data_IF_468767863490
#
_entry.id   IF_468767863490
#
_cell.length_a   1.000
_cell.length_b   1.000
_cell.length_c   1.000
_cell.angle_alpha   90.00
_cell.angle_beta   90.00
_cell.angle_gamma   90.00
#
_symmetry.space_group_name_H-M   'P 1'
#
loop_
_entity.id
_entity.type
_entity.pdbx_description
1 polymer ?
#
# COMPACT_ATOMS: atom_id res chain seq x y z
N UNK A 1 -7.50 30.54 4.57
CA UNK A 1 -7.15 29.57 5.52
C UNK A 1 -5.96 29.11 5.07
N UNK A 2 -4.67 28.83 6.20
CA UNK A 2 -3.61 28.15 5.92
C UNK A 2 -3.80 27.16 5.84
N UNK A 3 -3.78 25.53 5.09
CA UNK A 3 -3.81 24.48 5.20
C UNK A 3 -2.29 24.28 5.16
N UNK A 4 -2.59 23.87 6.80
CA UNK A 4 -1.64 23.17 7.56
C UNK A 4 -1.81 21.32 7.11
N UNK A 5 -1.52 21.54 6.41
CA UNK A 5 -2.02 19.65 5.48
C UNK A 5 -1.22 19.18 5.06
N UNK A 6 -0.39 17.79 5.06
CA UNK A 6 0.71 17.21 4.74
C UNK A 6 -0.23 16.39 3.30
N UNK A 7 0.13 16.64 2.14
CA UNK A 7 -0.86 16.17 0.82
C UNK A 7 1.06 15.41 0.48
N UNK A 8 0.91 14.58 0.13
CA UNK A 8 1.67 13.27 -0.85
C UNK A 8 1.99 14.20 -2.33
N UNK A 9 3.76 14.16 -2.32
CA UNK A 9 3.68 14.55 -3.45
C UNK A 9 4.16 13.32 -4.35
N UNK A 10 4.76 12.05 -4.02
CA UNK A 10 4.51 11.03 -4.41
C UNK A 10 3.55 9.87 -3.82
N UNK A 11 3.13 8.92 -4.90
CA UNK A 11 2.34 7.48 -4.27
C UNK A 11 2.83 7.33 -3.17
N UNK A 12 1.99 7.27 -1.90
CA UNK A 12 1.71 6.62 -0.60
C UNK A 12 2.24 4.95 -0.77
N UNK A 13 3.22 4.17 -0.89
CA UNK A 13 3.39 3.13 -1.04
C UNK A 13 2.41 2.11 0.48
N UNK A 14 2.81 2.68 1.41
CA UNK A 14 1.80 1.85 2.40
C UNK A 14 0.41 2.03 2.84
N UNK A 15 0.04 2.75 1.79
CA UNK A 15 -1.40 2.82 1.09
C UNK A 15 -1.78 1.59 0.29
N UNK A 16 -1.35 0.27 1.10
CA UNK A 16 -1.66 -1.15 -0.01
C UNK A 16 -3.06 -1.10 0.18
N UNK A 17 -3.38 -2.43 -0.36
CA UNK A 17 -4.40 -3.16 -0.33
C UNK A 17 -3.63 -4.97 0.73
N UNK A 18 -3.99 -5.47 1.45
CA UNK A 18 -3.49 -6.59 1.75
C UNK A 18 -4.07 -8.09 1.73
N UNK A 19 -3.54 -8.67 0.79
CA UNK A 19 -4.67 -10.77 0.61
C UNK A 19 -3.56 -11.54 0.56
N UNK A 20 -4.06 -11.71 1.85
CA UNK A 20 -2.60 -12.15 2.39
C UNK A 20 -1.40 -12.13 2.32
N UNK A 21 -0.82 -13.01 1.24
CA UNK A 21 1.22 -13.11 0.88
C UNK A 21 0.71 -11.71 -0.38
N UNK A 22 -0.61 -11.35 -0.86
CA UNK A 22 -0.30 -10.79 -2.10
C UNK A 22 -0.61 -9.48 -1.72
N UNK A 23 0.39 -8.17 -2.06
CA UNK A 23 0.18 -6.83 -1.75
C UNK A 23 -0.08 -5.83 -2.87
N UNK A 24 -1.21 -5.55 -3.03
CA UNK A 24 -1.47 -4.56 -4.28
C UNK A 24 -1.13 -3.39 -3.45
N UNK A 25 0.32 -2.59 -4.10
CA UNK A 25 0.82 -1.10 -3.53
C UNK A 25 1.21 -0.45 -4.76
N UNK A 26 0.34 0.52 -4.41
CA UNK A 26 -0.03 2.12 -5.19
C UNK A 26 1.80 2.22 -6.35
N UNK A 27 1.98 2.55 -7.19
CA UNK A 27 2.98 2.78 -8.56
C UNK A 27 3.46 3.65 -7.94
N UNK A 28 4.95 3.64 -7.36
CA UNK A 28 5.49 5.38 -6.73
C UNK A 28 5.74 6.20 -8.09
N UNK A 29 6.08 5.46 -9.14
CA UNK A 29 6.45 6.56 -10.21
C UNK A 29 8.26 6.66 -10.12
N UNK A 30 8.91 6.44 -8.84
CA UNK A 30 9.68 7.04 -8.82
C UNK A 30 11.55 6.65 -9.52
N UNK A 31 12.35 7.38 -10.08
CA UNK A 31 13.14 7.46 -10.47
C UNK A 31 13.34 5.90 -10.92
N UNK A 32 14.30 6.06 -12.56
CA UNK A 32 14.23 4.50 -13.13
C UNK A 32 15.87 5.07 -12.97
N UNK A 33 16.19 3.93 -12.80
CA UNK A 33 17.99 3.47 -12.31
C UNK A 33 17.91 1.85 -12.72
N UNK A 34 18.60 1.66 -14.16
CA UNK A 34 19.14 0.64 -14.68
C UNK A 34 17.79 0.15 -15.06
N UNK A 35 16.56 0.82 -15.78
CA UNK A 35 15.79 0.33 -16.10
C UNK A 35 14.32 0.03 -15.51
N UNK A 36 15.09 0.10 -14.14
CA UNK A 36 13.82 -0.45 -13.01
C UNK A 36 13.63 1.25 -12.30
N UNK A 37 12.55 1.23 -11.50
CA UNK A 37 11.91 1.70 -10.27
C UNK A 37 12.81 1.90 -8.88
N UNK A 38 13.45 2.67 -8.54
CA UNK A 38 14.26 2.21 -7.73
C UNK A 38 13.75 2.39 -6.35
N UNK A 39 12.32 2.65 -6.38
CA UNK A 39 11.36 2.63 -4.82
C UNK A 39 11.03 1.04 -5.12
N UNK A 40 10.23 0.87 -6.15
CA UNK A 40 9.45 -0.25 -6.30
C UNK A 40 10.81 -1.74 -5.90
N UNK A 41 12.19 -1.67 -6.24
CA UNK A 41 13.05 -2.69 -6.09
C UNK A 41 13.15 -2.10 -4.58
N UNK A 42 13.26 -1.15 -3.93
CA UNK A 42 13.49 -1.19 -2.84
C UNK A 42 12.42 -1.89 -2.35
N UNK A 43 10.91 -1.78 -2.19
CA UNK A 43 10.07 -2.02 -1.56
C UNK A 43 10.34 -3.87 -1.58
N UNK A 44 10.65 -4.25 -3.03
CA UNK A 44 10.30 -5.78 -3.07
C UNK A 44 11.81 -6.61 -2.65
N UNK A 45 12.49 -5.80 -2.09
CA UNK A 45 13.83 -5.93 -1.41
C UNK A 45 13.81 -6.52 0.16
N UNK A 46 12.69 -5.42 0.09
CA UNK A 46 12.35 -5.82 1.96
C UNK A 46 11.40 -6.77 1.91
N UNK A 47 10.62 -6.72 1.43
CA UNK A 47 9.08 -7.52 1.16
C UNK A 47 8.70 -8.88 1.22
N UNK A 48 9.88 -8.88 -0.44
CA UNK A 48 9.81 -10.54 -1.00
C UNK A 48 10.43 -11.54 -0.19
N UNK A 49 11.51 -11.10 0.22
CA UNK A 49 12.17 -12.37 1.31
C UNK A 49 11.27 -12.67 2.64
N UNK A 50 10.39 -12.20 2.81
CA UNK A 50 9.28 -12.66 4.09
C UNK A 50 8.30 -13.25 3.13
N UNK A 51 8.57 -13.87 2.06
CA UNK A 51 7.70 -14.56 1.10
C UNK A 51 6.19 -13.97 0.77
N UNK A 52 6.28 -12.47 0.31
CA UNK A 52 5.25 -11.71 0.47
C UNK A 52 5.30 -11.79 -1.07
N UNK A 53 4.27 -11.27 -2.19
CA UNK A 53 4.20 -11.21 -3.30
C UNK A 53 4.00 -9.36 -4.00
N UNK A 54 4.56 -8.86 -4.10
CA UNK A 54 4.56 -7.43 -4.42
C UNK A 54 3.88 -7.20 -6.24
N UNK A 55 3.05 -6.44 -6.04
CA UNK A 55 2.41 -6.15 -7.38
C UNK A 55 1.77 -4.79 -7.55
N UNK A 56 2.66 -3.62 -8.19
CA UNK A 56 2.71 -2.59 -8.08
C UNK A 56 1.20 -2.37 -8.89
N UNK A 57 0.99 -1.18 -8.86
CA UNK A 57 -0.83 -0.88 -9.44
C UNK A 57 -0.34 0.38 -9.90
N UNK A 58 -1.02 0.93 -10.91
CA UNK A 58 -0.64 2.41 -11.14
C UNK A 58 -2.20 2.80 -11.13
N UNK A 59 -2.54 3.76 -9.77
CA UNK A 59 -3.61 4.67 -9.49
C UNK A 59 -3.57 5.79 -9.37
N UNK A 60 -2.74 6.88 -10.27
CA UNK A 60 -2.18 7.97 -10.11
C UNK A 60 -2.87 8.90 -10.72
N UNK A 61 -4.04 8.68 -11.90
CA UNK A 61 -5.03 9.32 -11.80
C UNK A 61 -6.47 9.10 -11.38
N UNK A 62 -6.40 7.89 -11.14
CA UNK A 62 -7.68 7.34 -10.69
C UNK A 62 -8.42 7.42 -9.31
N UNK A 63 -6.83 7.72 -8.33
CA UNK A 63 -6.84 7.77 -6.95
C UNK A 63 -5.89 9.26 -6.73
N UNK A 64 -4.33 8.67 -7.00
CA UNK A 64 -3.58 9.55 -6.27
C UNK A 64 -3.93 11.13 -6.03
N UNK A 65 -4.53 11.73 -7.51
CA UNK A 65 -4.73 13.02 -7.82
C UNK A 65 -5.67 13.54 -7.34
N UNK A 66 -6.45 12.58 -6.64
CA UNK A 66 -7.54 12.74 -6.08
C UNK A 66 -7.38 12.73 -4.08
N UNK A 67 -6.18 12.84 -3.96
CA UNK A 67 -5.79 12.18 -2.29
C UNK A 67 -5.82 11.31 -1.76
N UNK A 68 -5.93 10.25 -2.64
CA UNK A 68 -5.92 9.14 -1.80
C UNK A 68 -4.58 8.10 -2.56
N UNK A 69 -4.91 6.55 -2.28
CA UNK A 69 -4.35 5.59 -2.81
C UNK A 69 -5.14 4.07 -2.77
N UNK A 70 -4.83 3.09 -3.27
CA UNK A 70 -4.78 1.74 -3.63
C UNK A 70 -6.16 1.86 -2.14
N UNK A 71 -5.66 1.85 -0.63
CA UNK A 71 -6.31 1.17 0.43
C UNK A 71 -7.61 2.36 0.63
N UNK A 72 -7.29 3.47 0.60
CA UNK A 72 -8.55 4.46 0.80
C UNK A 72 -9.71 4.25 -0.73
N UNK A 73 -9.48 3.22 -1.60
CA UNK A 73 -10.06 3.11 -2.72
C UNK A 73 -10.84 1.58 -2.77
N UNK A 74 -10.47 0.75 -1.54
CA UNK A 74 -10.46 -0.54 -1.28
C UNK A 74 -10.78 -1.01 -0.18
N UNK A 75 -11.76 -1.67 0.22
CA UNK A 75 -12.33 -2.77 1.55
C UNK A 75 -12.10 -3.97 1.61
N UNK A 76 -11.43 -5.25 2.16
CA UNK A 76 -11.79 -6.06 2.35
C UNK A 76 -12.45 -7.37 3.33
N UNK A 77 -13.49 -7.80 3.17
CA UNK A 77 -13.55 -8.38 3.81
C UNK A 77 -12.85 -9.70 4.83
N UNK A 78 -12.23 -9.86 5.92
CA UNK A 78 -11.38 -10.85 6.19
C UNK A 78 -12.55 -12.10 7.02
N UNK A 79 -11.92 -13.22 7.00
CA UNK A 79 -11.97 -14.64 8.37
C UNK A 79 -12.25 -13.65 9.65
N UNK A 80 -13.21 -13.65 10.41
CA UNK A 80 -13.06 -13.58 11.57
C UNK A 80 -12.11 -14.08 12.96
N UNK A 81 -11.90 -13.82 13.84
CA UNK A 81 -11.22 -14.53 14.67
C UNK A 81 -11.10 -15.53 14.88
N UNK A 82 -10.71 -16.89 15.31
CA UNK A 82 -11.04 -18.44 15.47
C UNK A 82 -11.30 -17.91 17.34
N UNK A 83 -10.58 -17.05 17.86
CA UNK A 83 -10.83 -16.33 19.01
C UNK A 83 -11.68 -15.78 19.62
N UNK A 84 -13.10 -16.60 20.61
CA UNK A 84 -13.86 -15.71 21.39
C UNK A 84 -13.31 -14.40 21.95
N UNK A 85 -13.87 -13.24 21.36
CA UNK A 85 -13.44 -12.16 21.54
C UNK A 85 -13.88 -11.80 23.10
N UNK A 86 -14.69 -12.01 24.28
CA UNK A 86 -15.58 -12.07 25.78
C UNK A 86 -14.48 -13.64 26.30
N UNK A 87 -13.56 -13.83 25.71
CA UNK A 87 -12.75 -15.04 26.43
C UNK A 87 -11.23 -13.96 27.28
N UNK A 88 -11.43 -12.38 26.58
CA UNK A 88 -10.17 -11.37 26.64
C UNK A 88 -10.78 -11.34 28.11
N UNK A 89 -9.38 -10.91 28.89
CA UNK A 89 -9.77 -9.71 30.00
C UNK A 89 -8.91 -8.64 29.58
N UNK A 90 -9.83 -7.43 29.59
CA UNK A 90 -9.56 -6.37 28.93
C UNK A 90 -8.56 -5.38 29.85
#
# INVERSE_FOLDING_TARGET
MKQNSAGSTWEVEVNMVVLDKYLGIPKPFGPIINGGCCLEEKVRSLLEPLGLCCIFIDDYLSYHKLLGEIHCGTNVRRKPFPFKWWHVVP
#
